data_IF_485660024289
#
_entry.id   IF_485660024289
#
_cell.length_a   1.000
_cell.length_b   1.000
_cell.length_c   1.000
_cell.angle_alpha   90.00
_cell.angle_beta   90.00
_cell.angle_gamma   90.00
#
_symmetry.space_group_name_H-M   'P 1'
#
loop_
_entity.id
_entity.type
_entity.pdbx_description
1 polymer ?
#
# COMPACT_ATOMS: atom_id res chain seq x y z
N UNK A 1 13.99 11.18 4.84
CA UNK A 1 14.62 10.98 3.12
C UNK A 1 13.21 11.97 2.38
N UNK A 2 13.68 12.86 1.62
CA UNK A 2 12.58 13.55 1.23
C UNK A 2 12.57 13.31 -0.50
N UNK A 3 11.65 12.10 -1.15
CA UNK A 3 12.31 12.16 -2.14
C UNK A 3 11.35 13.16 -3.22
N UNK A 4 12.09 13.43 -3.95
CA UNK A 4 11.24 14.83 -4.99
C UNK A 4 10.42 14.35 -5.66
N UNK A 5 9.22 15.15 -5.91
CA UNK A 5 7.91 15.00 -6.59
C UNK A 5 8.73 14.97 -8.34
N UNK A 6 9.21 13.84 -8.79
CA UNK A 6 9.77 14.15 -9.97
C UNK A 6 8.68 14.10 -11.17
N UNK A 7 9.22 15.57 -11.57
CA UNK A 7 8.39 16.07 -12.35
C UNK A 7 7.94 14.77 -13.86
N UNK A 8 7.76 13.48 -13.64
CA UNK A 8 8.15 11.88 -14.35
C UNK A 8 7.02 11.57 -14.35
N UNK A 9 6.55 10.20 -14.68
CA UNK A 9 5.20 9.70 -14.57
C UNK A 9 5.07 9.01 -13.15
N UNK A 10 3.94 8.72 -12.61
CA UNK A 10 3.81 8.18 -10.99
C UNK A 10 2.34 8.06 -11.26
N UNK A 11 1.83 6.92 -10.51
CA UNK A 11 0.30 6.29 -9.83
C UNK A 11 -0.44 7.89 -9.26
N UNK A 12 -1.17 8.38 -9.29
CA UNK A 12 -2.03 9.33 -8.75
C UNK A 12 -3.83 8.44 -8.60
N UNK A 13 -4.24 8.85 -7.77
CA UNK A 13 -5.36 7.56 -7.13
C UNK A 13 -6.66 9.03 -7.12
N UNK A 14 -8.09 8.53 -7.96
CA UNK A 14 -8.94 9.12 -7.29
C UNK A 14 -9.69 8.60 -6.35
N UNK A 15 -10.01 8.90 -4.99
CA UNK A 15 -10.42 8.00 -4.00
C UNK A 15 -11.54 7.20 -4.36
N UNK A 16 -11.72 6.15 -4.04
CA UNK A 16 -13.04 5.31 -4.48
C UNK A 16 -14.29 5.58 -3.42
N UNK A 17 -15.18 6.14 -4.88
CA UNK A 17 -16.24 6.47 -4.86
C UNK A 17 -17.69 5.16 -4.95
N UNK A 18 -18.24 4.14 -4.19
CA UNK A 18 -19.22 3.66 -4.28
C UNK A 18 -20.54 3.94 -5.36
N UNK A 19 -19.74 4.15 -6.65
CA UNK A 19 -21.28 4.55 -7.68
C UNK A 19 -21.09 3.41 -8.65
N UNK A 20 -22.47 3.13 -8.89
CA UNK A 20 -22.94 1.70 -9.50
C UNK A 20 -22.27 0.98 -10.43
N UNK A 21 -21.21 1.26 -10.58
CA UNK A 21 -20.05 0.51 -11.39
C UNK A 21 -18.45 0.46 -10.79
N UNK A 22 -18.40 1.13 -9.59
CA UNK A 22 -17.01 1.10 -8.88
C UNK A 22 -17.24 0.22 -8.10
N UNK A 23 -16.06 -0.70 -7.39
CA UNK A 23 -16.52 -1.37 -6.17
C UNK A 23 -14.90 -0.68 -5.25
N UNK A 24 -15.35 -0.20 -4.44
CA UNK A 24 -14.77 -0.17 -3.11
C UNK A 24 -13.98 -1.12 -2.33
N UNK A 25 -13.37 -0.86 -1.48
CA UNK A 25 -12.66 -2.75 -0.42
C UNK A 25 -12.14 -2.91 -0.79
N UNK A 26 -10.80 -2.12 -1.04
CA UNK A 26 -9.37 -2.40 -1.24
C UNK A 26 -8.92 -2.97 0.61
N UNK A 27 -8.06 -3.64 0.67
CA UNK A 27 -7.90 -4.31 1.95
C UNK A 27 -6.12 -4.82 1.89
N UNK A 28 -6.20 -4.74 3.73
CA UNK A 28 -4.86 -5.48 3.86
C UNK A 28 -5.57 -6.89 4.49
N UNK A 29 -4.89 -7.98 3.51
CA UNK A 29 -5.50 -9.25 3.94
C UNK A 29 -4.50 -9.50 4.94
N UNK A 30 -3.16 -9.20 4.94
CA UNK A 30 -2.06 -10.28 6.10
C UNK A 30 -1.49 -9.27 6.38
N UNK A 31 -0.90 -8.78 6.66
CA UNK A 31 0.62 -8.14 7.62
C UNK A 31 1.02 -9.32 8.99
N UNK A 32 2.51 -9.28 8.94
CA UNK A 32 2.95 -9.70 10.09
C UNK A 32 4.57 -9.03 10.21
N UNK A 33 4.81 -8.13 11.77
CA UNK A 33 5.92 -7.81 11.72
C UNK A 33 7.34 -9.28 11.81
N UNK A 34 8.11 -9.10 11.26
CA UNK A 34 9.61 -10.31 11.58
C UNK A 34 10.57 -9.78 12.58
N UNK A 35 11.24 -10.84 13.18
CA UNK A 35 12.15 -10.13 14.35
C UNK A 35 13.10 -9.69 13.44
N UNK A 36 13.33 -9.61 12.02
CA UNK A 36 14.84 -9.07 11.84
C UNK A 36 14.48 -7.58 11.24
N UNK A 37 13.49 -6.94 11.77
CA UNK A 37 12.86 -5.25 11.34
C UNK A 37 11.84 -5.72 10.14
N UNK A 38 11.29 -6.15 10.05
CA UNK A 38 10.71 -6.52 8.37
C UNK A 38 9.52 -6.52 8.55
N UNK A 39 8.67 -6.20 7.86
CA UNK A 39 7.48 -6.50 7.66
C UNK A 39 6.88 -7.24 6.37
N UNK A 40 6.27 -8.55 6.47
CA UNK A 40 5.84 -8.76 5.33
C UNK A 40 4.11 -8.56 5.20
N UNK A 41 3.09 -7.95 4.11
CA UNK A 41 2.39 -7.49 3.90
C UNK A 41 1.77 -8.14 2.47
N UNK A 42 1.03 -8.51 2.90
CA UNK A 42 -0.69 -8.93 1.32
C UNK A 42 -1.71 -7.67 1.29
N UNK A 43 -1.72 -7.39 0.11
CA UNK A 43 -2.71 -6.21 -0.40
C UNK A 43 -3.60 -6.99 -1.31
N UNK A 44 -5.41 -6.43 -0.98
CA UNK A 44 -5.72 -7.26 -2.16
C UNK A 44 -6.87 -5.50 -2.41
N UNK A 45 -6.83 -5.92 -4.01
CA UNK A 45 -8.29 -4.99 -4.69
C UNK A 45 -9.66 -5.78 -4.96
N UNK A 46 -10.81 -4.64 -4.66
CA UNK A 46 -11.42 -5.31 -5.60
C UNK A 46 -11.68 -5.98 -7.07
N UNK A 47 -12.24 -7.26 -6.78
CA UNK A 47 -12.49 -7.77 -7.78
C UNK A 47 -13.52 -7.19 -9.51
N UNK A 48 -12.69 -6.56 -10.35
CA UNK A 48 -13.36 -6.21 -11.41
C UNK A 48 -13.10 -7.02 -12.44
N UNK A 49 -13.00 -8.29 -12.71
CA UNK A 49 -12.93 -9.16 -13.47
C UNK A 49 -12.03 -8.40 -15.02
N UNK A 50 -11.38 -7.57 -14.80
CA UNK A 50 -11.02 -6.96 -15.61
C UNK A 50 -9.10 -7.00 -15.61
N UNK A 51 -8.79 -8.24 -14.80
CA UNK A 51 -7.18 -8.36 -14.74
C UNK A 51 -6.29 -6.97 -14.02
N UNK A 52 -7.27 -6.09 -13.81
CA UNK A 52 -6.38 -4.88 -13.34
C UNK A 52 -6.81 -4.67 -11.64
N UNK A 53 -5.67 -5.57 -11.34
CA UNK A 53 -5.55 -5.78 -9.73
C UNK A 53 -4.80 -4.67 -8.95
N UNK A 54 -4.30 -5.11 -8.34
CA UNK A 54 -2.96 -3.98 -7.42
C UNK A 54 -1.97 -3.70 -8.14
N UNK A 55 -2.27 -2.35 -8.67
CA UNK A 55 -0.97 -2.14 -9.50
C UNK A 55 -0.60 -0.69 -8.83
N UNK A 56 -0.56 0.05 -7.86
CA UNK A 56 0.72 0.68 -6.80
C UNK A 56 0.30 0.55 -6.11
N UNK A 57 0.98 1.05 -5.04
CA UNK A 57 1.14 0.93 -3.68
C UNK A 57 1.50 3.06 -3.18
N UNK A 58 1.40 2.94 -1.74
CA UNK A 58 1.66 4.46 -1.56
C UNK A 58 1.11 4.67 -0.39
N UNK A 59 1.53 6.06 0.47
CA UNK A 59 1.86 6.25 1.61
C UNK A 59 1.50 4.93 2.69
N UNK A 60 2.62 4.30 3.22
CA UNK A 60 2.68 3.44 3.89
C UNK A 60 3.56 3.87 5.14
N UNK A 61 2.49 3.52 5.75
CA UNK A 61 2.79 4.10 7.47
C UNK A 61 3.23 2.29 8.47
N UNK A 62 3.72 1.91 8.95
CA UNK A 62 4.00 1.08 10.47
C UNK A 62 4.07 1.65 11.72
N UNK A 63 2.70 1.42 12.73
CA UNK A 63 2.62 2.12 14.50
C UNK A 63 2.97 0.78 15.04
N UNK A 64 3.52 0.68 16.11
CA UNK A 64 3.52 -0.41 17.09
C UNK A 64 3.58 0.38 18.30
N UNK A 65 2.67 -0.48 19.45
CA UNK A 65 2.44 -0.08 20.59
C UNK A 65 3.69 -0.68 21.66
N UNK A 66 4.93 0.40 21.48
CA UNK A 66 5.70 -0.16 21.83
C UNK A 66 5.59 0.13 23.59
N UNK A 67 5.77 -0.88 24.76
CA UNK A 67 5.16 -0.89 26.24
C UNK A 67 6.80 -0.51 27.07
N UNK A 68 7.62 -0.09 26.32
CA UNK A 68 8.91 0.12 26.72
C UNK A 68 8.71 1.42 27.50
N UNK A 69 8.23 2.52 26.93
CA UNK A 69 8.27 4.36 27.44
C UNK A 69 6.96 4.92 27.04
N UNK A 70 5.77 3.96 26.97
CA UNK A 70 4.34 4.70 27.05
C UNK A 70 4.30 5.48 25.67
N UNK A 71 5.18 5.29 24.94
CA UNK A 71 5.32 6.06 23.17
C UNK A 71 5.50 5.11 22.59
N UNK A 72 4.30 4.83 21.28
CA UNK A 72 4.47 3.93 20.59
C UNK A 72 5.55 4.37 19.42
N UNK A 73 6.27 3.29 18.58
CA UNK A 73 7.27 3.78 17.30
C UNK A 73 6.12 3.68 16.31
N UNK A 74 7.22 4.58 15.04
CA UNK A 74 6.51 4.57 13.93
C UNK A 74 7.53 4.58 12.80
N UNK A 75 7.28 3.99 11.65
CA UNK A 75 8.51 4.68 10.64
C UNK A 75 7.60 4.31 9.66
N UNK A 76 8.00 5.60 8.23
CA UNK A 76 7.32 5.98 7.26
C UNK A 76 8.13 5.38 5.56
N UNK A 77 7.53 4.45 5.44
CA UNK A 77 8.24 3.25 4.27
C UNK A 77 8.30 4.05 2.99
N UNK A 78 7.00 4.33 2.82
CA UNK A 78 6.58 4.76 1.27
C UNK A 78 5.97 6.34 1.38
N UNK A 79 6.60 7.38 1.28
CA UNK A 79 6.18 8.70 0.92
C UNK A 79 5.37 9.12 -0.27
N UNK A 80 5.57 8.48 -1.62
CA UNK A 80 5.18 8.97 -2.93
C UNK A 80 4.54 7.47 -3.46
N UNK A 81 3.43 7.10 -4.20
CA UNK A 81 3.20 6.11 -4.60
C UNK A 81 4.14 5.10 -5.72
N UNK A 82 4.16 4.15 -5.68
CA UNK A 82 5.20 3.70 -6.72
C UNK A 82 4.09 2.17 -7.39
N UNK A 83 4.26 1.98 -8.44
CA UNK A 83 3.48 0.71 -9.53
C UNK A 83 4.44 -0.15 -8.74
N UNK A 84 3.51 -1.54 -9.06
CA UNK A 84 4.12 -2.83 -8.38
C UNK A 84 3.59 -3.88 -9.60
N UNK A 85 3.84 -5.24 -9.31
CA UNK A 85 2.97 -5.96 -10.36
C UNK A 85 3.81 -5.73 -11.45
N UNK A 86 4.58 -5.05 -12.24
CA UNK A 86 5.22 -5.35 -13.52
C UNK A 86 3.98 -3.86 -14.00
N UNK A 87 3.24 -2.98 -13.50
CA UNK A 87 2.93 -1.73 -13.92
C UNK A 87 3.91 -0.86 -13.77
N UNK A 88 3.94 -0.12 -14.97
CA UNK A 88 4.27 1.13 -15.23
C UNK A 88 3.80 2.33 -15.89
N UNK A 89 4.53 3.61 -16.48
CA UNK A 89 3.88 4.33 -17.10
C UNK A 89 3.48 3.86 -18.38
N UNK A 90 4.03 3.12 -19.47
CA UNK A 90 3.81 2.39 -20.59
C UNK A 90 2.18 1.47 -20.33
N UNK A 91 1.93 0.97 -19.56
CA UNK A 91 0.55 0.19 -18.97
C UNK A 91 0.65 -0.62 -17.85
N UNK A 92 -0.49 -1.47 -17.41
CA UNK A 92 -0.27 -2.47 -16.13
C UNK A 92 -0.76 -3.96 -17.35
N UNK A 93 -0.35 -4.55 -17.58
CA UNK A 93 -1.87 -5.94 -17.87
C UNK A 93 -1.44 -7.22 -17.01
N UNK A 94 -2.33 -8.02 -16.98
CA UNK A 94 -2.77 -9.25 -16.11
C UNK A 94 -2.24 -9.86 -14.71
N UNK A 95 -3.21 -7.98 -14.17
CA UNK A 95 -2.07 -7.81 -12.56
C UNK A 95 -2.83 -8.40 -11.85
N UNK A 96 -2.17 -9.37 -10.71
CA UNK A 96 -3.03 -10.22 -9.72
C UNK A 96 -4.07 -9.40 -8.66
N UNK A 97 -5.09 -9.80 -8.10
CA UNK A 97 -5.29 -8.94 -7.55
C UNK A 97 -5.11 -8.83 -5.54
N UNK A 98 -4.16 -9.87 -5.50
CA UNK A 98 -3.46 -9.70 -4.61
C UNK A 98 -2.11 -9.38 -4.54
N UNK A 99 -1.06 -8.30 -4.30
CA UNK A 99 0.39 -7.91 -3.53
C UNK A 99 0.56 -8.56 -2.64
N UNK A 100 1.94 -9.06 -2.26
CA UNK A 100 2.60 -9.37 -1.38
C UNK A 100 3.76 -8.82 -1.34
N UNK A 101 4.36 -8.25 -0.33
CA UNK A 101 5.74 -7.69 -0.55
C UNK A 101 5.67 -7.78 0.76
N UNK A 102 7.61 -7.03 1.16
CA UNK A 102 8.17 -7.60 2.41
C UNK A 102 9.26 -6.32 2.31
N UNK A 103 9.10 -4.98 3.38
CA UNK A 103 9.83 -4.09 3.42
C UNK A 103 10.99 -4.13 4.75
N UNK A 104 11.98 -3.29 5.16
CA UNK A 104 12.48 -3.32 5.97
C UNK A 104 12.15 -2.24 7.23
N UNK A 105 12.27 -2.05 8.41
CA UNK A 105 11.65 -1.23 8.95
C UNK A 105 13.08 -0.46 10.14
N UNK A 106 12.98 1.03 9.64
CA UNK A 106 13.84 1.80 10.76
C UNK A 106 13.57 1.49 12.32
N UNK A 107 12.88 0.74 12.93
CA UNK A 107 12.44 0.58 14.32
C UNK A 107 12.89 -0.66 14.98
N UNK A 108 13.10 -0.74 16.73
CA UNK A 108 13.31 -2.12 16.60
C UNK A 108 12.73 -3.28 16.58
N UNK A 109 12.37 -4.48 16.39
CA UNK A 109 11.57 -5.30 16.43
C UNK A 109 10.88 -5.34 17.48
N UNK A 110 9.59 -5.05 17.59
CA UNK A 110 8.83 -5.24 18.87
C UNK A 110 8.35 -6.31 19.33
N UNK A 111 8.33 -7.09 21.01
CA UNK A 111 8.21 -7.86 21.49
C UNK A 111 6.80 -8.99 20.95
N UNK A 112 6.74 -10.31 20.95
CA UNK A 112 5.66 -11.48 20.44
C UNK A 112 4.27 -10.69 21.32
N UNK A 113 3.50 -10.08 20.84
CA UNK A 113 2.08 -9.93 21.36
C UNK A 113 2.01 -8.51 21.32
N UNK A 114 2.68 -7.54 20.59
CA UNK A 114 2.45 -6.35 20.91
C UNK A 114 1.96 -5.89 19.62
N UNK A 115 0.60 -4.91 19.80
CA UNK A 115 0.24 -4.24 18.75
C UNK A 115 1.01 -3.84 17.98
N UNK A 116 0.20 -3.79 16.39
CA UNK A 116 0.56 -2.77 15.46
C UNK A 116 -0.31 -2.37 14.37
N UNK A 117 -0.27 -1.26 14.04
CA UNK A 117 -1.51 -0.48 12.78
C UNK A 117 -0.73 -0.31 11.31
N UNK A 118 -0.92 -0.59 10.51
CA UNK A 118 -0.54 -0.38 8.95
C UNK A 118 -1.57 0.78 8.34
N UNK A 119 -0.90 1.48 7.96
CA UNK A 119 -1.69 1.99 7.45
C UNK A 119 -1.27 2.95 5.89
N UNK A 120 -1.75 2.35 5.04
CA UNK A 120 -1.28 2.09 3.03
C UNK A 120 -2.72 2.56 2.22
N UNK A 121 -1.91 3.39 1.33
CA UNK A 121 -2.68 3.74 0.25
C UNK A 121 -2.95 2.34 -0.61
N UNK A 122 -3.55 1.88 -1.26
CA UNK A 122 -3.75 1.10 -2.22
C UNK A 122 -4.18 1.41 -3.52
N UNK A 123 -3.55 0.89 -4.36
CA UNK A 123 -4.27 1.37 -6.25
C UNK A 123 -4.25 0.42 -7.36
N UNK A 124 -5.56 0.61 -7.57
CA UNK A 124 -5.96 -0.47 -8.45
C UNK A 124 -6.76 -0.10 -9.92
N UNK A 125 -6.61 -0.52 -10.74
CA UNK A 125 -7.22 -0.64 -11.86
C UNK A 125 -6.75 0.91 -12.62
N UNK A 126 -5.75 1.29 -12.84
CA UNK A 126 -4.80 2.14 -13.19
C UNK A 126 -4.80 1.72 -15.03
N UNK A 127 -5.24 3.46 -15.76
CA UNK A 127 -5.52 3.48 -16.80
C UNK A 127 -4.22 4.73 -17.37
N UNK A 128 -4.55 4.27 -19.20
CA UNK A 128 -3.83 5.20 -19.67
C UNK A 128 -4.35 6.37 -19.90
N UNK A 129 -4.56 8.00 -19.21
CA UNK A 129 -5.12 8.95 -19.93
C UNK A 129 -4.60 9.92 -20.83
N UNK A 130 -3.98 9.30 -21.47
CA UNK A 130 -3.00 10.10 -22.79
C UNK A 130 -2.49 11.77 -22.68
N UNK A 131 -2.59 12.37 -21.45
CA UNK A 131 -2.21 13.35 -21.66
C UNK A 131 -1.75 14.27 -20.38
N UNK A 132 -1.89 13.10 -19.02
CA UNK A 132 -1.25 13.79 -17.90
C UNK A 132 0.54 12.17 -17.74
N UNK A 133 1.25 13.26 -17.04
CA UNK A 133 2.08 12.47 -16.51
C UNK A 133 1.75 11.68 -15.24
N UNK A 134 0.38 12.11 -14.64
CA UNK A 134 -0.05 11.26 -13.68
C UNK A 134 -0.83 9.60 -14.05
N UNK A 135 -0.92 8.61 -13.45
CA UNK A 135 -1.84 7.58 -14.13
C UNK A 135 -3.03 7.77 -13.49
N UNK A 136 -3.87 8.26 -13.57
CA UNK A 136 -5.42 7.49 -13.03
C UNK A 136 -5.60 6.51 -12.40
N UNK A 137 -5.40 5.90 -11.05
CA UNK A 137 -6.20 4.76 -10.54
C UNK A 137 -7.38 4.95 -9.12
N UNK A 138 -8.00 3.93 -9.71
CA UNK A 138 -8.97 3.85 -8.09
C UNK A 138 -7.96 3.52 -7.11
N UNK A 139 -8.17 4.17 -5.96
CA UNK A 139 -7.00 4.40 -4.47
C UNK A 139 -8.34 4.49 -3.34
N UNK A 140 -7.68 3.79 -2.10
CA UNK A 140 -8.42 3.84 -1.01
C UNK A 140 -7.18 3.60 -0.17
N UNK A 141 -7.30 4.92 1.00
CA UNK A 141 -6.42 4.23 2.37
C UNK A 141 -7.17 3.34 3.30
N UNK A 142 -6.13 2.37 3.70
CA UNK A 142 -6.77 1.46 4.17
C UNK A 142 -5.67 1.30 5.33
N UNK A 143 -6.55 1.11 6.74
CA UNK A 143 -5.85 0.70 8.01
C UNK A 143 -6.31 -0.42 8.17
N UNK A 144 -5.27 -1.03 8.94
CA UNK A 144 -5.35 -2.47 9.37
C UNK A 144 -4.42 -2.63 11.02
N UNK A 145 -5.02 -3.28 11.55
CA UNK A 145 -4.53 -3.91 12.96
C UNK A 145 -4.43 -5.25 13.17
N UNK A 146 -3.37 -5.51 13.83
CA UNK A 146 -3.21 -6.94 14.57
C UNK A 146 -1.66 -6.51 15.31
N UNK A 147 -1.55 -8.11 15.67
CA UNK A 147 -0.13 -8.33 16.77
C UNK A 147 0.81 -8.79 16.03
N UNK A 148 1.76 -8.78 16.60
CA UNK A 148 3.46 -9.72 16.46
C UNK A 148 2.86 -10.91 16.79
N UNK A 149 3.27 -11.91 16.07
CA UNK A 149 2.43 -13.20 15.89
C UNK A 149 3.72 -14.44 17.19
#
# INVERSE_FOLDING_TARGET
MHIKKTHGCHPSGSGCEDRSNYFCGARVVYANLLPNSKINITVESPNYHNNLGISAIGHFTVHTDDNKEGHGASDTLIYDPIFVNGCTCHGCENIPLQYNFLWNLNLEPPPKGTWFDVWISIYWNCYKDGLSKARPCNSEDVHYRTYVK
#
